data_IF_793081328016
#
_entry.id   IF_793081328016
#
_cell.length_a   1.000
_cell.length_b   1.000
_cell.length_c   1.000
_cell.angle_alpha   90.00
_cell.angle_beta   90.00
_cell.angle_gamma   90.00
#
_symmetry.space_group_name_H-M   'P 1'
#
loop_
_entity.id
_entity.type
_entity.pdbx_description
1 polymer ?
#
# COMPACT_ATOMS: atom_id res chain seq x y z
N UNK A 1 -3.93 5.21 -9.54
CA UNK A 1 -2.72 5.68 -9.25
C UNK A 1 -1.90 6.39 -8.71
N UNK A 2 -1.04 6.92 -8.09
CA UNK A 2 -0.19 8.01 -7.81
C UNK A 2 1.41 7.38 -7.85
N UNK A 3 2.19 7.66 -8.78
CA UNK A 3 3.92 7.47 -8.55
C UNK A 3 4.57 8.84 -7.50
N UNK A 4 4.76 7.91 -6.44
CA UNK A 4 6.11 8.52 -5.54
C UNK A 4 7.31 8.22 -5.27
N UNK A 5 8.64 8.43 -5.68
CA UNK A 5 9.75 8.26 -5.70
C UNK A 5 9.81 8.52 -4.04
N UNK A 6 8.96 9.17 -3.56
CA UNK A 6 9.36 9.53 -2.13
C UNK A 6 9.29 8.47 -1.57
N UNK A 7 8.36 7.58 -1.81
CA UNK A 7 7.66 6.57 -0.74
C UNK A 7 8.25 5.10 -1.60
N UNK A 8 9.04 4.59 -0.30
CA UNK A 8 9.72 3.53 -0.19
C UNK A 8 9.23 2.07 -0.60
N UNK A 9 8.04 2.05 -0.69
CA UNK A 9 6.95 1.16 -0.47
C UNK A 9 5.55 1.26 -1.18
N UNK A 10 4.90 -0.06 -1.82
CA UNK A 10 3.90 0.36 -2.35
C UNK A 10 2.53 0.18 -1.33
N UNK A 11 1.80 1.30 -1.80
CA UNK A 11 0.23 1.65 -0.81
C UNK A 11 -0.98 1.23 -1.58
N UNK A 12 -2.12 0.84 -1.29
CA UNK A 12 -3.11 0.44 -1.96
C UNK A 12 -4.36 0.52 -0.16
N UNK A 13 -5.53 1.08 -0.87
CA UNK A 13 -6.55 1.15 0.53
C UNK A 13 -7.00 -0.30 0.53
N UNK A 14 -7.62 -0.83 1.61
CA UNK A 14 -8.43 -2.04 1.82
C UNK A 14 -9.43 -2.15 0.84
N UNK A 15 -10.37 -1.18 0.54
CA UNK A 15 -11.81 -1.32 0.02
C UNK A 15 -11.53 -1.80 -1.68
N UNK A 16 -10.12 -1.78 -1.96
CA UNK A 16 -10.22 -1.93 -3.39
C UNK A 16 -9.61 -3.39 -3.62
N UNK A 17 -9.19 -3.93 -2.91
CA UNK A 17 -8.97 -5.47 -2.82
C UNK A 17 -9.90 -6.47 -3.14
N UNK A 18 -9.72 -6.95 -3.67
CA UNK A 18 -11.12 -8.49 -3.83
C UNK A 18 -11.22 -9.36 -2.75
N UNK A 19 -12.45 -9.39 -2.25
CA UNK A 19 -12.26 -10.37 -1.15
C UNK A 19 -11.77 -11.59 -1.44
N UNK A 20 -11.21 -12.38 -0.51
CA UNK A 20 -10.18 -13.85 -0.10
C UNK A 20 -8.92 -13.58 -1.10
N UNK A 21 -8.33 -12.24 -1.42
CA UNK A 21 -6.96 -11.82 -2.05
C UNK A 21 -6.13 -12.22 -0.66
N UNK A 22 -4.54 -13.16 -1.07
CA UNK A 22 -4.13 -13.88 -0.22
C UNK A 22 -3.30 -12.14 0.76
N UNK A 23 -3.46 -12.06 1.92
CA UNK A 23 -3.13 -11.31 2.98
C UNK A 23 -1.65 -11.99 3.66
N UNK A 24 -0.39 -11.39 3.79
CA UNK A 24 0.26 -11.45 4.49
C UNK A 24 0.15 -10.47 6.35
N UNK A 25 -0.36 -10.86 7.23
CA UNK A 25 -0.39 -9.83 8.41
C UNK A 25 0.56 -10.11 9.26
N UNK A 26 1.81 -10.58 8.82
CA UNK A 26 3.08 -10.49 9.47
C UNK A 26 3.97 -9.12 9.10
N UNK A 27 3.54 -8.52 8.39
CA UNK A 27 4.33 -7.17 7.71
C UNK A 27 3.38 -6.11 7.55
N UNK A 28 3.14 -5.80 8.64
CA UNK A 28 2.95 -4.25 9.15
C UNK A 28 4.20 -3.33 9.33
N UNK A 29 3.70 -1.91 8.58
CA UNK A 29 4.98 -1.06 8.58
C UNK A 29 4.20 0.26 9.45
N UNK A 30 5.22 0.83 10.15
CA UNK A 30 4.47 2.67 10.32
C UNK A 30 5.16 3.42 9.01
N UNK A 31 4.15 3.64 8.67
CA UNK A 31 4.42 4.89 7.78
C UNK A 31 4.45 6.40 8.51
N UNK A 32 5.57 7.16 8.61
CA UNK A 32 6.16 8.56 9.18
C UNK A 32 6.05 9.08 8.65
N UNK A 33 5.66 10.70 8.67
CA UNK A 33 5.37 11.88 7.71
C UNK A 33 4.26 12.09 6.63
N UNK A 34 3.34 11.05 6.68
CA UNK A 34 2.70 10.94 5.75
C UNK A 34 0.95 11.78 6.53
N UNK A 35 1.40 11.93 7.45
CA UNK A 35 -0.20 12.42 8.84
C UNK A 35 0.67 12.86 9.79
N UNK A 36 -0.08 13.62 10.66
CA UNK A 36 0.48 14.26 12.08
C UNK A 36 0.66 13.04 13.01
N UNK A 37 -0.26 11.82 12.81
CA UNK A 37 0.42 11.13 13.53
C UNK A 37 0.65 9.66 12.85
N UNK A 38 1.61 9.29 13.05
CA UNK A 38 2.05 8.00 12.66
C UNK A 38 1.17 6.76 12.21
N UNK A 39 0.89 6.03 11.29
CA UNK A 39 0.23 5.38 10.81
C UNK A 39 0.48 3.94 10.65
N UNK A 40 0.15 2.72 11.02
CA UNK A 40 0.22 1.58 10.94
C UNK A 40 -0.33 0.76 9.56
N UNK A 41 0.10 0.25 8.64
CA UNK A 41 -0.15 -0.56 7.39
C UNK A 41 -0.79 -1.83 8.13
N UNK A 42 -2.33 -2.72 7.95
CA UNK A 42 -2.90 -3.40 8.13
C UNK A 42 -2.20 -4.32 7.69
N UNK A 43 -1.86 -4.95 6.64
CA UNK A 43 -1.14 -6.22 6.11
C UNK A 43 -0.52 -5.50 4.70
N UNK A 44 0.54 -7.07 3.99
CA UNK A 44 0.83 -6.69 2.64
C UNK A 44 -0.20 -7.73 1.56
N UNK A 45 -0.17 -7.24 0.78
CA UNK A 45 -0.80 -8.46 -0.04
C UNK A 45 0.34 -8.26 -1.63
N UNK A 46 0.63 -8.95 -1.96
CA UNK A 46 0.73 -9.41 -3.48
C UNK A 46 -0.10 -9.50 -4.56
N UNK A 47 0.08 -8.79 -5.21
CA UNK A 47 -1.17 -8.42 -6.66
C UNK A 47 -0.40 -8.33 -7.58
N UNK A 48 -1.17 -8.68 -8.97
CA UNK A 48 -0.61 -9.03 -9.99
C UNK A 48 -1.43 -7.05 -10.49
N UNK A 49 0.03 -6.45 -11.06
CA UNK A 49 -0.70 -4.64 -11.07
C UNK A 49 0.14 -4.11 -12.29
N UNK A 50 -0.24 -4.05 -13.16
CA UNK A 50 0.51 -3.65 -14.81
C UNK A 50 1.18 -4.29 -15.38
N UNK A 51 0.53 -5.76 -14.88
CA UNK A 51 1.25 -7.35 -15.48
C UNK A 51 2.61 -7.63 -14.42
N UNK A 52 2.68 -7.05 -14.05
CA UNK A 52 3.78 -7.38 -12.70
C UNK A 52 3.05 -7.80 -11.26
N UNK A 53 3.77 -9.13 -10.73
CA UNK A 53 3.21 -9.17 -9.32
C UNK A 53 4.13 -7.98 -8.53
N UNK A 54 3.67 -7.78 -7.93
CA UNK A 54 4.43 -6.30 -6.60
C UNK A 54 3.16 -6.64 -5.47
N UNK A 55 4.19 -6.35 -4.38
CA UNK A 55 3.63 -6.22 -3.10
C UNK A 55 3.04 -4.67 -2.85
N UNK A 56 2.23 -4.84 -1.85
CA UNK A 56 1.67 -3.22 -2.00
C UNK A 56 1.03 -3.54 -0.23
N UNK A 57 1.65 -2.83 0.85
CA UNK A 57 0.84 -2.29 1.95
C UNK A 57 -0.48 -1.82 2.22
N UNK A 58 -0.99 -2.38 2.84
CA UNK A 58 -2.91 -1.98 3.07
C UNK A 58 -2.39 -0.97 3.60
N UNK A 59 -3.61 0.08 3.14
CA UNK A 59 -3.45 0.92 4.36
C UNK A 59 -5.19 1.06 4.65
N UNK A 60 -5.43 1.19 6.62
CA UNK A 60 -7.00 1.62 6.81
C UNK A 60 -7.97 2.19 5.90
N UNK A 61 -9.07 2.19 5.40
CA UNK A 61 -9.60 3.45 4.57
C UNK A 61 -10.31 4.46 5.06
N UNK A 62 -9.89 4.63 6.90
CA UNK A 62 -9.83 5.75 7.44
C UNK A 62 -8.30 6.82 6.50
N UNK A 63 -7.67 6.50 5.93
CA UNK A 63 -6.59 7.06 5.85
C UNK A 63 -6.87 8.40 4.89
N UNK A 64 -7.13 9.65 4.37
CA UNK A 64 -7.39 10.70 4.25
C UNK A 64 -6.38 10.45 3.01
N UNK A 65 -6.66 10.02 1.62
CA UNK A 65 -5.77 10.08 0.58
C UNK A 65 -6.70 9.99 -0.62
N UNK A 66 -6.84 10.98 -1.33
CA UNK A 66 -7.59 10.59 -2.29
C UNK A 66 -7.27 9.88 -3.76
N UNK A 67 -5.91 9.38 -3.66
CA UNK A 67 -5.40 8.56 -4.99
C UNK A 67 -5.87 6.83 -3.97
N UNK A 68 -6.22 6.41 -5.22
CA UNK A 68 -6.09 4.88 -4.75
C UNK A 68 -5.53 3.72 -4.19
N UNK A 69 -4.14 4.13 -4.85
CA UNK A 69 -2.65 3.59 -4.73
C UNK A 69 -1.57 4.17 -5.01
N UNK A 70 -0.51 4.23 -4.56
CA UNK A 70 0.68 4.89 -4.32
C UNK A 70 2.18 3.72 -4.78
N UNK A 71 2.61 4.04 -6.04
CA UNK A 71 3.63 3.22 -6.48
C UNK A 71 4.95 3.68 -5.93
N UNK A 72 5.38 3.07 -4.79
CA UNK A 72 6.93 4.15 -4.42
C UNK A 72 8.06 2.96 -5.01
N UNK A 73 8.97 3.10 -4.98
CA UNK A 73 10.32 3.09 -5.82
C UNK A 73 10.39 1.13 -5.95
N UNK A 74 9.69 0.52 -4.71
CA UNK A 74 9.54 -0.79 -4.78
C UNK A 74 8.64 -1.51 -6.10
N UNK A 75 8.00 -0.54 -6.66
CA UNK A 75 7.73 -1.22 -7.85
C UNK A 75 8.54 -1.04 -9.28
N UNK A 76 9.51 -0.58 -9.06
CA UNK A 76 10.03 -0.03 -10.34
C UNK A 76 11.49 -0.38 -10.26
N UNK A 77 12.13 -1.26 -9.17
CA UNK A 77 12.96 -2.50 -9.10
C UNK A 77 12.65 -3.19 -9.88
#
# INVERSE_FOLDING_TARGET
FMIDSGSAVNLIQRHLLEPGVHVNNNVQLTLQSISPKPITTMECVQITFLGKLANFHVLPDEFPFEEHEILGNEFFK
#
